data_IF_861273115532
#
_entry.id   IF_861273115532
#
_cell.length_a   1.000
_cell.length_b   1.000
_cell.length_c   1.000
_cell.angle_alpha   90.00
_cell.angle_beta   90.00
_cell.angle_gamma   90.00
#
_symmetry.space_group_name_H-M   'P 1'
#
loop_
_entity.id
_entity.type
_entity.pdbx_description
1 polymer ?
#
# COMPACT_ATOMS: atom_id res chain seq x y z
N UNK A 1 8.74 11.97 5.88
CA UNK A 1 8.93 11.05 5.94
C UNK A 1 10.76 10.29 5.44
N UNK A 2 10.46 10.90 4.51
CA UNK A 2 12.00 10.64 4.10
C UNK A 2 13.59 10.90 5.26
N UNK A 3 13.50 11.88 5.63
CA UNK A 3 14.05 13.08 6.59
C UNK A 3 14.05 11.94 7.80
N UNK A 4 13.21 11.32 8.13
CA UNK A 4 12.75 10.36 9.26
C UNK A 4 13.54 9.49 9.52
N UNK A 5 13.43 8.66 7.98
CA UNK A 5 13.84 7.37 7.23
C UNK A 5 15.67 7.58 7.76
N UNK A 6 16.12 8.27 6.99
CA UNK A 6 17.37 8.68 6.94
C UNK A 6 18.34 8.86 8.42
N UNK A 7 17.21 9.83 9.12
CA UNK A 7 17.39 9.99 10.92
C UNK A 7 17.39 8.35 11.70
N UNK A 8 16.21 7.47 11.45
CA UNK A 8 16.14 6.50 12.05
C UNK A 8 17.54 5.56 11.85
N UNK A 9 17.53 5.53 10.26
CA UNK A 9 19.08 4.65 9.69
C UNK A 9 20.02 4.78 10.22
N UNK A 10 20.65 6.17 10.59
CA UNK A 10 21.93 6.50 11.49
C UNK A 10 21.41 5.95 13.17
N UNK A 11 20.38 6.75 13.24
CA UNK A 11 20.42 5.91 15.06
C UNK A 11 20.06 5.13 15.35
N UNK A 12 19.13 4.25 14.62
CA UNK A 12 19.20 2.53 15.03
C UNK A 12 20.63 1.43 14.37
N UNK A 13 21.25 1.84 14.00
CA UNK A 13 22.29 1.42 13.56
C UNK A 13 22.36 0.40 12.45
N UNK A 14 21.18 0.72 11.33
CA UNK A 14 20.63 -0.07 10.61
C UNK A 14 21.45 -0.22 9.09
N UNK A 15 22.00 -1.69 8.98
CA UNK A 15 22.65 -1.97 8.02
C UNK A 15 22.43 -1.28 6.83
N UNK A 16 23.50 -0.76 5.99
CA UNK A 16 23.10 0.26 4.82
C UNK A 16 22.55 -0.70 3.89
N UNK A 17 22.54 -2.10 3.20
CA UNK A 17 21.41 -3.00 2.43
C UNK A 17 20.00 -3.18 3.10
N UNK A 18 20.05 -2.97 4.55
CA UNK A 18 18.24 -3.27 4.83
C UNK A 18 17.88 -1.52 4.75
N UNK A 19 18.22 -0.68 4.93
CA UNK A 19 18.00 0.43 4.69
C UNK A 19 17.48 0.78 3.04
N UNK A 20 18.39 0.60 2.21
CA UNK A 20 18.23 0.28 0.35
C UNK A 20 16.47 -0.36 0.59
N UNK A 21 16.71 -1.87 1.37
CA UNK A 21 15.32 -2.79 0.96
C UNK A 21 14.64 -2.14 1.39
N UNK A 22 15.05 -1.27 2.59
CA UNK A 22 12.93 -0.92 3.17
C UNK A 22 12.70 0.16 2.02
N UNK A 23 13.53 1.51 1.64
CA UNK A 23 13.55 2.12 0.66
C UNK A 23 13.37 2.12 -0.68
N UNK A 24 13.42 0.97 -1.43
CA UNK A 24 12.99 0.29 -2.75
C UNK A 24 11.50 -0.25 -2.01
N UNK A 25 11.23 -0.69 -0.59
CA UNK A 25 10.19 -1.47 -1.12
C UNK A 25 9.05 -0.58 -0.66
N UNK A 26 9.09 0.41 0.15
CA UNK A 26 8.39 2.23 0.61
C UNK A 26 8.30 2.19 -1.00
N UNK A 27 8.93 2.91 -1.48
CA UNK A 27 9.15 3.22 -3.24
C UNK A 27 7.67 2.27 -3.84
N UNK A 28 7.70 1.13 -4.26
CA UNK A 28 6.79 0.05 -4.41
C UNK A 28 5.78 0.21 -4.17
N UNK A 29 5.20 0.39 -2.65
CA UNK A 29 4.12 0.56 -1.88
C UNK A 29 3.59 2.13 -2.39
N UNK A 30 4.29 2.78 -2.39
CA UNK A 30 4.13 4.33 -3.16
C UNK A 30 3.47 4.15 -4.50
N UNK A 31 3.87 3.70 -5.40
CA UNK A 31 3.29 3.18 -6.76
C UNK A 31 2.09 2.45 -6.45
N UNK A 32 2.11 1.25 -5.87
CA UNK A 32 1.31 0.61 -5.75
C UNK A 32 -0.51 1.53 -5.10
N UNK A 33 -0.57 2.03 -3.71
CA UNK A 33 -1.02 3.54 -3.37
C UNK A 33 -1.34 4.10 -4.79
N UNK A 34 -0.60 4.58 -5.53
CA UNK A 34 -1.07 5.60 -6.77
C UNK A 34 -2.09 4.35 -7.76
N UNK A 35 -1.79 3.50 -8.55
CA UNK A 35 -2.99 2.94 -8.80
C UNK A 35 -3.92 2.23 -8.49
N UNK A 36 -4.32 2.25 -7.07
CA UNK A 36 -5.31 1.98 -6.63
C UNK A 36 -6.31 3.67 -6.37
N UNK A 37 -5.24 4.70 -6.29
CA UNK A 37 -6.14 6.31 -6.52
C UNK A 37 -6.36 6.57 -7.85
N UNK A 38 -5.40 5.89 -8.70
CA UNK A 38 -6.12 6.31 -9.69
C UNK A 38 -7.47 5.17 -10.52
N UNK A 39 -7.06 4.11 -9.73
CA UNK A 39 -8.57 3.11 -10.78
C UNK A 39 -9.85 3.57 -9.67
N UNK A 40 -9.80 3.96 -8.36
CA UNK A 40 -10.65 4.83 -7.86
C UNK A 40 -11.11 5.94 -8.45
N UNK A 41 -10.73 6.60 -8.53
CA UNK A 41 -10.98 7.93 -9.62
C UNK A 41 -11.82 7.64 -10.78
N UNK A 42 -11.03 6.76 -11.61
CA UNK A 42 -11.79 6.32 -12.98
C UNK A 42 -13.08 5.62 -11.97
N UNK A 43 -13.00 5.29 -11.67
CA UNK A 43 -14.81 4.19 -11.30
C UNK A 43 -15.71 5.25 -10.99
N UNK A 44 -15.06 6.44 -10.35
CA UNK A 44 -16.30 7.51 -9.97
C UNK A 44 -15.50 8.96 -10.69
N UNK A 45 -15.21 9.38 -11.54
CA UNK A 45 -14.51 10.54 -11.90
C UNK A 45 -15.40 11.54 -11.33
N UNK A 46 -15.07 12.35 -10.73
CA UNK A 46 -14.96 13.92 -9.95
C UNK A 46 -15.09 14.89 -10.98
N UNK A 47 -15.87 14.98 -11.85
CA UNK A 47 -15.51 16.38 -13.03
C UNK A 47 -15.92 17.43 -12.75
N UNK A 48 -17.29 16.92 -11.98
CA UNK A 48 -18.03 18.21 -11.59
C UNK A 48 -18.58 18.39 -9.99
N UNK A 49 -18.75 17.38 -8.87
CA UNK A 49 -18.97 17.07 -7.48
C UNK A 49 -17.71 17.70 -6.86
N UNK A 50 -17.93 18.79 -6.87
CA UNK A 50 -17.15 19.46 -5.69
C UNK A 50 -17.38 19.00 -4.10
N UNK A 51 -16.32 18.71 -3.92
CA UNK A 51 -16.07 17.76 -2.57
C UNK A 51 -16.50 16.60 -1.89
N UNK A 52 -17.76 15.83 -2.10
CA UNK A 52 -18.28 14.51 -1.64
C UNK A 52 -17.97 13.80 -2.72
N UNK A 53 -18.07 13.40 -3.43
CA UNK A 53 -17.28 12.11 -4.23
C UNK A 53 -15.88 12.02 -4.15
N UNK A 54 -15.04 13.18 -3.51
CA UNK A 54 -13.53 13.73 -3.69
C UNK A 54 -13.21 12.63 -2.45
N UNK A 55 -14.02 12.75 -0.94
CA UNK A 55 -14.11 12.72 0.09
C UNK A 55 -14.34 11.00 0.12
N UNK A 56 -15.39 10.23 -0.35
CA UNK A 56 -15.68 8.82 -0.39
C UNK A 56 -14.51 8.29 -1.21
N UNK A 57 -13.66 8.56 -2.32
CA UNK A 57 -12.69 8.15 -3.02
C UNK A 57 -11.58 7.92 -2.44
N UNK A 58 -11.14 9.28 -1.28
CA UNK A 58 -10.18 9.32 -0.31
C UNK A 58 -10.55 8.16 0.89
N UNK A 59 -11.57 8.17 1.27
CA UNK A 59 -12.36 7.13 2.47
C UNK A 59 -12.28 6.28 1.88
N UNK A 60 -12.36 5.62 0.94
CA UNK A 60 -12.40 4.05 0.14
C UNK A 60 -11.09 3.61 0.45
N UNK A 61 -10.04 4.73 -0.40
CA UNK A 61 -8.56 4.40 -0.28
C UNK A 61 -8.07 3.94 0.68
N UNK A 62 -8.54 4.76 1.80
CA UNK A 62 -7.82 4.60 3.50
C UNK A 62 -8.35 3.33 3.43
N UNK A 63 -9.63 2.82 3.61
CA UNK A 63 -10.05 1.32 3.88
C UNK A 63 -9.64 0.17 3.30
N UNK A 64 -9.23 0.42 1.82
CA UNK A 64 -8.73 -0.78 1.34
C UNK A 64 -7.26 -0.90 1.50
N UNK A 65 -6.76 -0.03 2.17
CA UNK A 65 -5.33 -0.08 2.82
C UNK A 65 -5.04 -0.47 3.90
N UNK A 66 -6.21 0.11 5.00
CA UNK A 66 -6.13 -0.07 6.64
C UNK A 66 -6.57 -1.09 6.86
N UNK A 67 -8.03 -2.26 6.18
CA UNK A 67 -8.47 -3.22 6.57
C UNK A 67 -7.56 -4.46 6.16
N UNK A 68 -7.03 -4.53 5.05
CA UNK A 68 -5.98 -5.94 4.64
C UNK A 68 -4.99 -5.58 5.74
N UNK A 69 -4.48 -4.53 5.96
CA UNK A 69 -3.12 -4.21 6.72
C UNK A 69 -3.44 -4.79 7.98
N UNK A 70 -4.19 -4.79 9.15
CA UNK A 70 -5.31 -4.78 10.61
C UNK A 70 -5.15 -6.21 10.16
N UNK A 71 -6.23 -7.03 9.35
CA UNK A 71 -6.86 -8.19 8.91
C UNK A 71 -5.11 -9.30 9.06
N UNK A 72 -4.13 -8.84 8.13
CA UNK A 72 -2.82 -9.51 8.24
C UNK A 72 -2.33 -9.35 9.45
N UNK A 73 -2.31 -8.47 9.62
CA UNK A 73 -1.51 -8.14 11.08
C UNK A 73 -2.02 -8.98 12.39
N UNK A 74 -3.42 -9.15 12.26
CA UNK A 74 -3.95 -9.76 13.47
C UNK A 74 -3.68 -11.48 12.86
N UNK A 75 -4.24 -11.81 11.58
CA UNK A 75 -3.42 -13.27 11.38
C UNK A 75 -2.36 -13.86 11.60
N UNK A 76 -0.89 -13.04 11.61
CA UNK A 76 0.46 -13.04 11.54
C UNK A 76 0.49 -13.01 13.19
N UNK A 77 0.00 -12.45 14.10
CA UNK A 77 0.16 -12.50 15.53
C UNK A 77 -0.41 -13.79 16.08
N UNK A 78 -1.69 -14.48 15.44
CA UNK A 78 -2.69 -15.40 15.97
C UNK A 78 -1.75 -16.77 15.68
N UNK A 79 -1.42 -16.55 14.12
CA UNK A 79 -0.78 -18.26 13.86
C UNK A 79 0.62 -18.47 13.17
N UNK A 80 1.20 -17.50 12.84
CA UNK A 80 2.57 -17.39 12.64
C UNK A 80 3.89 -17.64 13.87
N UNK A 81 4.82 -18.49 14.17
CA UNK A 81 5.50 -18.66 15.36
C UNK A 81 6.72 -17.41 14.71
N UNK A 82 7.04 -16.29 15.90
CA UNK A 82 7.76 -16.05 16.30
C UNK A 82 9.22 -16.39 14.72
N UNK A 83 9.28 -14.74 13.67
CA UNK A 83 10.86 -15.33 13.03
C UNK A 83 12.00 -15.29 14.12
N UNK A 84 12.39 -16.71 13.23
CA UNK A 84 14.04 -16.24 14.61
C UNK A 84 14.88 -15.85 13.74
N UNK A 85 15.19 -15.12 13.03
CA UNK A 85 15.77 -13.71 12.15
C UNK A 85 15.10 -13.06 11.61
N UNK A 86 16.02 -11.77 11.80
CA UNK A 86 15.36 -10.28 11.67
C UNK A 86 15.04 -9.83 9.90
N UNK A 87 15.75 -10.88 9.28
CA UNK A 87 15.86 -10.75 7.71
C UNK A 87 14.75 -11.43 7.16
N UNK A 88 14.51 -12.47 7.66
CA UNK A 88 13.19 -13.25 7.22
C UNK A 88 11.95 -12.69 7.99
N UNK A 89 12.03 -12.10 9.31
CA UNK A 89 10.96 -11.08 9.93
C UNK A 89 10.31 -10.44 8.80
N UNK A 90 11.25 -9.49 7.95
CA UNK A 90 10.78 -8.38 7.10
C UNK A 90 10.49 -8.71 6.08
N UNK A 91 10.83 -9.90 5.42
CA UNK A 91 9.77 -10.56 4.25
C UNK A 91 8.71 -11.03 4.72
N UNK A 92 8.88 -11.43 5.43
CA UNK A 92 7.29 -11.97 5.92
C UNK A 92 6.11 -11.33 6.33
N UNK A 93 7.02 -10.36 7.07
CA UNK A 93 6.12 -9.46 8.01
C UNK A 93 5.49 -8.50 6.43
N UNK A 94 6.38 -7.96 5.32
CA UNK A 94 6.03 -6.88 4.48
C UNK A 94 5.40 -7.51 3.05
N UNK A 95 6.18 -8.46 2.85
CA UNK A 95 6.13 -9.38 1.54
C UNK A 95 4.29 -9.77 1.23
N UNK A 96 3.57 -10.29 2.42
CA UNK A 96 2.34 -10.22 2.11
C UNK A 96 1.30 -9.27 1.62
N UNK A 97 1.86 -8.27 2.64
CA UNK A 97 1.06 -6.96 2.78
C UNK A 97 0.89 -5.82 1.20
N UNK A 98 2.14 -6.38 0.30
CA UNK A 98 2.97 -6.04 -1.23
C UNK A 98 1.88 -6.46 -1.64
N UNK A 99 1.86 -7.92 -1.94
CA UNK A 99 1.48 -9.00 -2.57
C UNK A 99 -0.25 -8.71 -2.64
N UNK A 100 -1.03 -8.42 -1.31
CA UNK A 100 -2.56 -8.20 -1.26
C UNK A 100 -2.59 -6.82 -1.61
N UNK A 101 -1.98 -5.94 -1.45
CA UNK A 101 -1.86 -4.44 -2.38
C UNK A 101 -1.97 -4.31 -3.83
N UNK A 102 -0.96 -5.29 -4.42
CA UNK A 102 -0.97 -5.45 -6.13
C UNK A 102 -2.01 -6.01 -6.24
N UNK A 103 -2.88 -7.19 -5.63
CA UNK A 103 -3.88 -7.92 -6.24
C UNK A 103 -5.02 -7.05 -6.05
N UNK A 104 -4.77 -6.15 -5.21
CA UNK A 104 -6.43 -5.04 -4.67
C UNK A 104 -5.78 -4.02 -6.09
N UNK A 105 -4.79 -3.63 -6.58
CA UNK A 105 -4.40 -2.46 -7.24
C UNK A 105 -4.84 -2.82 -8.77
N UNK A 106 -4.55 -4.21 -9.08
CA UNK A 106 -4.24 -4.59 -10.63
C UNK A 106 -6.01 -4.57 -11.45
N UNK A 107 -6.88 -5.12 -10.53
CA UNK A 107 -8.01 -5.57 -10.67
C UNK A 107 -8.64 -3.97 -10.81
N UNK A 108 -8.65 -3.46 -10.01
CA UNK A 108 -9.32 -2.33 -9.60
C UNK A 108 -8.56 -0.81 -10.51
N UNK A 109 -7.62 -0.98 -11.08
CA UNK A 109 -7.09 -0.36 -12.39
C UNK A 109 -7.59 -0.66 -13.22
N UNK A 110 -7.63 -2.13 -13.57
CA UNK A 110 -8.18 -2.45 -15.03
C UNK A 110 -9.72 -2.32 -15.05
N UNK A 111 -10.46 -2.31 -14.23
CA UNK A 111 -12.11 -2.18 -13.97
C UNK A 111 -12.28 -0.55 -13.72
N UNK A 112 -11.54 0.18 -13.37
CA UNK A 112 -11.39 1.84 -13.56
C UNK A 112 -11.30 2.66 -14.91
N UNK A 113 -10.00 1.91 -15.51
CA UNK A 113 -10.05 2.18 -17.18
C UNK A 113 -11.04 1.86 -17.80
N UNK A 114 -11.52 0.34 -18.13
CA UNK A 114 -12.53 0.41 -18.66
C UNK A 114 -13.92 0.68 -18.46
N UNK A 115 -14.42 0.98 -17.36
CA UNK A 115 -15.49 2.29 -16.95
C UNK A 115 -15.45 3.55 -17.50
N UNK A 116 -13.89 3.98 -17.49
CA UNK A 116 -13.85 5.24 -18.63
C UNK A 116 -13.89 5.47 -19.87
N UNK A 117 -13.15 3.91 -20.67
CA UNK A 117 -13.48 4.24 -21.82
C UNK A 117 -15.33 3.72 -22.21
N UNK A 118 -16.07 3.70 -21.15
CA UNK A 118 -17.61 3.54 -22.09
C UNK A 118 -18.04 4.68 -21.37
N UNK A 119 -17.46 5.48 -20.79
CA UNK A 119 -17.93 6.92 -20.60
C UNK A 119 -17.40 8.13 -21.25
N UNK A 120 -16.94 8.07 -22.01
CA UNK A 120 -16.50 8.68 -23.95
C UNK A 120 -17.76 7.52 -24.62
#
# INVERSE_FOLDING_TARGET
TLGLTIFFTIFLNFSLFTSIFFFLFYLINCEVVLFQSIGIQCLNPSFEEKGKNMSTNIITLILIQMVPFQLLFVFLILYLPVPTTSELAKIFMLGPILLISIGIAIPLLYYGIKKLNRTE
#
